data_IF_596791463145
#
_entry.id   IF_596791463145
#
_cell.length_a   1.000
_cell.length_b   1.000
_cell.length_c   1.000
_cell.angle_alpha   90.00
_cell.angle_beta   90.00
_cell.angle_gamma   90.00
#
_symmetry.space_group_name_H-M   'P 1'
#
loop_
_entity.id
_entity.type
_entity.pdbx_description
1 polymer ?
#
# COMPACT_ATOMS: atom_id res chain seq x y z
N UNK A 1 -9.86 14.83 -13.50
CA UNK A 1 -10.37 13.46 -13.71
C UNK A 1 -9.73 12.65 -14.33
N UNK A 2 -9.53 11.22 -14.68
CA UNK A 2 -9.18 10.37 -15.29
C UNK A 2 -10.14 10.35 -16.36
N UNK A 3 -9.35 10.31 -17.68
CA UNK A 3 -9.93 10.05 -18.69
C UNK A 3 -10.14 8.48 -18.84
N UNK A 4 -11.34 8.19 -18.99
CA UNK A 4 -11.33 6.68 -19.47
C UNK A 4 -10.19 5.97 -20.80
N UNK A 5 -9.79 6.82 -21.94
CA UNK A 5 -9.48 6.21 -22.49
C UNK A 5 -7.70 6.01 -21.86
N UNK A 6 -7.24 6.58 -20.52
CA UNK A 6 -5.99 6.60 -19.89
C UNK A 6 -6.12 5.40 -18.52
N UNK A 7 -7.43 5.08 -18.25
CA UNK A 7 -7.44 4.29 -17.38
C UNK A 7 -6.81 3.20 -18.06
N UNK A 8 -5.81 2.26 -17.01
CA UNK A 8 -4.96 1.36 -17.01
C UNK A 8 -5.81 0.09 -16.78
N UNK A 9 -6.42 -0.08 -15.28
CA UNK A 9 -7.27 -1.39 -14.71
C UNK A 9 -8.32 -1.32 -15.44
N UNK A 10 -8.97 -1.64 -16.70
CA UNK A 10 -9.97 -2.33 -17.49
C UNK A 10 -10.41 -3.08 -17.23
N UNK A 11 -10.50 -3.94 -15.73
CA UNK A 11 -11.38 -4.65 -15.25
C UNK A 11 -11.64 -5.01 -14.38
N UNK A 12 -10.99 -3.79 -13.19
CA UNK A 12 -11.14 -3.55 -11.79
C UNK A 12 -12.27 -4.06 -11.13
N UNK A 13 -13.77 -4.36 -12.30
CA UNK A 13 -14.98 -4.31 -11.19
C UNK A 13 -15.30 -5.90 -11.76
N UNK A 14 -14.44 -6.36 -12.40
CA UNK A 14 -15.04 -7.87 -13.06
C UNK A 14 -15.98 -8.15 -13.92
N UNK A 15 -16.12 -6.98 -14.83
CA UNK A 15 -17.22 -7.07 -15.81
C UNK A 15 -16.46 -7.71 -17.12
N UNK A 16 -15.48 -7.66 -17.31
CA UNK A 16 -15.35 -8.50 -18.66
C UNK A 16 -14.62 -9.43 -17.88
N UNK A 17 -14.37 -10.56 -19.17
CA UNK A 17 -13.69 -11.63 -18.85
C UNK A 17 -12.08 -11.66 -18.42
N UNK A 18 -11.78 -12.18 -17.37
CA UNK A 18 -10.28 -12.49 -16.93
C UNK A 18 -9.77 -13.03 -17.45
N UNK A 19 -10.00 -14.17 -17.95
CA UNK A 19 -9.19 -14.89 -18.56
C UNK A 19 -8.02 -14.71 -19.63
N UNK A 20 -6.94 -15.04 -20.29
CA UNK A 20 -5.91 -14.97 -20.89
C UNK A 20 -6.69 -14.52 -22.09
N UNK A 21 -7.55 -15.09 -22.67
CA UNK A 21 -8.26 -14.22 -23.89
C UNK A 21 -9.26 -13.33 -23.60
N UNK A 22 -9.76 -12.71 -22.52
CA UNK A 22 -10.39 -11.35 -22.31
C UNK A 22 -9.24 -10.53 -21.89
N UNK A 23 -7.84 -11.00 -21.31
CA UNK A 23 -6.97 -9.91 -21.29
C UNK A 23 -6.41 -9.22 -22.78
N UNK A 24 -6.08 -10.48 -23.30
CA UNK A 24 -5.78 -10.20 -24.95
C UNK A 24 -6.70 -9.26 -25.63
N UNK A 25 -7.73 -9.69 -25.51
CA UNK A 25 -8.96 -8.81 -26.73
C UNK A 25 -9.00 -7.06 -25.56
N UNK A 26 -8.55 -7.02 -24.26
CA UNK A 26 -8.24 -5.89 -23.59
C UNK A 26 -6.70 -5.20 -24.13
N UNK A 27 -6.37 -6.01 -25.17
CA UNK A 27 -4.91 -5.52 -25.04
C UNK A 27 -3.50 -5.26 -24.29
N UNK A 28 -3.71 -6.60 -23.28
CA UNK A 28 -2.96 -7.08 -22.40
C UNK A 28 -1.80 -8.09 -23.06
N UNK A 29 -0.66 -8.09 -22.63
CA UNK A 29 0.52 -8.95 -23.64
C UNK A 29 0.68 -8.04 -24.86
N UNK A 30 0.08 -7.49 -25.89
CA UNK A 30 0.73 -6.71 -26.83
C UNK A 30 1.77 -6.22 -26.64
N UNK A 31 2.49 -6.26 -27.79
CA UNK A 31 4.19 -5.77 -27.86
C UNK A 31 5.17 -6.54 -27.03
N UNK A 32 5.20 -7.25 -26.00
CA UNK A 32 5.57 -7.90 -24.62
C UNK A 32 6.61 -8.50 -25.47
N UNK A 33 7.33 -9.13 -26.50
CA UNK A 33 8.13 -9.50 -27.16
C UNK A 33 9.29 -8.76 -28.13
N UNK A 34 8.52 -7.47 -28.29
CA UNK A 34 9.06 -6.55 -28.93
C UNK A 34 9.91 -5.53 -27.83
N UNK A 35 8.83 -5.39 -26.74
CA UNK A 35 9.67 -4.23 -25.33
C UNK A 35 10.62 -5.01 -24.82
N UNK A 36 10.49 -6.61 -24.55
CA UNK A 36 11.78 -6.74 -24.12
C UNK A 36 12.89 -6.89 -24.70
N UNK A 37 13.20 -7.49 -26.32
CA UNK A 37 14.26 -6.74 -27.23
C UNK A 37 14.41 -5.57 -26.81
N UNK A 38 13.92 -4.67 -26.42
CA UNK A 38 14.64 -3.35 -26.50
C UNK A 38 15.28 -2.84 -25.20
N UNK A 39 15.55 -4.33 -24.12
CA UNK A 39 16.34 -4.25 -23.30
C UNK A 39 16.37 -3.76 -22.01
N UNK A 40 17.28 -4.21 -20.97
CA UNK A 40 17.08 -3.22 -19.24
C UNK A 40 17.32 -2.11 -19.86
N UNK A 41 18.41 -1.33 -20.41
CA UNK A 41 18.76 -0.01 -19.64
C UNK A 41 17.34 0.69 -20.36
N UNK A 42 16.75 0.46 -21.43
CA UNK A 42 15.54 0.96 -22.28
C UNK A 42 14.15 1.10 -21.16
N UNK A 43 13.86 0.03 -21.06
CA UNK A 43 12.92 -0.60 -19.85
C UNK A 43 13.16 0.77 -18.46
N UNK A 44 14.30 0.50 -17.76
CA UNK A 44 15.22 0.92 -16.84
C UNK A 44 14.48 2.45 -16.97
N UNK A 45 15.21 3.41 -17.99
CA UNK A 45 15.03 4.73 -19.02
C UNK A 45 13.57 5.16 -18.87
N UNK A 46 12.47 4.46 -19.45
CA UNK A 46 11.26 4.84 -19.89
C UNK A 46 10.78 4.42 -18.04
N UNK A 47 10.61 3.82 -17.46
CA UNK A 47 10.09 3.72 -16.00
C UNK A 47 10.53 5.12 -15.15
N UNK A 48 11.93 5.78 -15.47
CA UNK A 48 12.12 7.21 -14.73
C UNK A 48 11.41 7.99 -15.49
N UNK A 49 11.59 7.83 -16.53
CA UNK A 49 10.35 8.92 -17.46
C UNK A 49 8.99 9.23 -17.16
N UNK A 50 8.64 7.74 -16.67
CA UNK A 50 6.89 7.81 -16.21
C UNK A 50 7.19 8.48 -15.15
N UNK A 51 7.90 8.96 -14.08
CA UNK A 51 7.78 9.17 -12.57
C UNK A 51 7.08 8.28 -11.70
N UNK A 52 6.80 7.28 -11.88
CA UNK A 52 5.79 6.65 -11.15
C UNK A 52 6.89 6.05 -9.82
N UNK A 53 5.66 6.67 -8.76
CA UNK A 53 6.39 6.35 -7.29
C UNK A 53 5.83 4.87 -6.77
N UNK A 54 5.93 4.00 -6.12
CA UNK A 54 5.51 2.91 -5.86
C UNK A 54 4.27 3.03 -4.72
N UNK A 55 3.82 2.34 -5.11
CA UNK A 55 2.12 2.37 -4.53
C UNK A 55 1.85 1.67 -4.02
N UNK A 56 2.51 0.49 -3.14
CA UNK A 56 2.52 0.14 -1.74
C UNK A 56 2.73 1.50 -0.63
N UNK A 57 2.77 2.04 -0.66
CA UNK A 57 3.06 3.22 0.74
C UNK A 57 4.17 4.50 0.54
N UNK A 58 5.52 3.91 0.57
CA UNK A 58 6.42 4.69 0.59
C UNK A 58 6.68 5.75 -0.32
N UNK A 59 6.02 5.21 -1.71
CA UNK A 59 6.06 5.95 -2.54
C UNK A 59 7.44 6.46 -3.24
N UNK A 60 8.58 4.97 -3.18
CA UNK A 60 9.65 5.57 -3.40
C UNK A 60 9.97 5.55 -5.33
N UNK A 61 10.84 6.25 -5.75
CA UNK A 61 10.76 5.93 -7.69
C UNK A 61 10.63 4.80 -8.14
N UNK A 62 10.07 4.49 -8.71
CA UNK A 62 9.92 2.76 -9.02
C UNK A 62 11.53 2.67 -10.42
N UNK A 63 11.32 3.38 -10.92
CA UNK A 63 12.68 3.26 -11.79
C UNK A 63 13.94 3.90 -11.44
N UNK A 64 13.87 4.59 -10.01
CA UNK A 64 14.98 4.06 -9.94
C UNK A 64 15.32 3.05 -9.04
N UNK A 65 14.66 2.89 -8.57
CA UNK A 65 14.47 1.25 -7.46
C UNK A 65 15.21 0.22 -8.53
N UNK A 66 14.74 0.25 -9.50
CA UNK A 66 15.64 -0.61 -10.77
C UNK A 66 16.32 -0.64 -10.66
N UNK A 67 17.13 0.70 -11.11
CA UNK A 67 18.52 1.18 -10.81
C UNK A 67 19.62 0.42 -10.21
N UNK A 68 19.25 0.15 -9.18
CA UNK A 68 19.94 -0.37 -8.02
C UNK A 68 20.55 -1.51 -8.73
N UNK A 69 19.42 -2.38 -9.17
CA UNK A 69 19.88 -3.86 -9.78
C UNK A 69 21.24 -3.79 -10.34
N UNK A 70 22.04 -5.27 -9.87
CA UNK A 70 23.24 -5.20 -10.75
C UNK A 70 23.07 -5.21 -12.12
N UNK A 71 23.94 -4.49 -13.16
CA UNK A 71 24.11 -4.14 -14.51
C UNK A 71 25.04 -5.35 -15.23
N UNK A 72 25.55 -6.12 -14.15
CA UNK A 72 26.54 -7.35 -14.92
C UNK A 72 26.54 -8.25 -13.82
N UNK A 73 25.79 -9.67 -14.13
CA UNK A 73 25.58 -10.49 -13.71
C UNK A 73 27.33 -11.14 -12.14
N UNK A 74 26.87 -11.36 -11.77
CA UNK A 74 27.90 -12.01 -10.60
C UNK A 74 27.84 -13.42 -11.09
N UNK A 75 27.06 -14.35 -11.64
CA UNK A 75 26.87 -15.81 -11.65
C UNK A 75 25.70 -16.00 -10.90
N UNK A 76 24.74 -15.18 -9.81
CA UNK A 76 24.34 -15.31 -9.35
C UNK A 76 22.76 -14.73 -10.21
N UNK A 77 21.51 -15.58 -9.84
CA UNK A 77 20.33 -14.86 -10.61
C UNK A 77 19.51 -13.95 -10.02
N UNK A 78 18.70 -12.94 -10.55
CA UNK A 78 18.54 -11.92 -9.86
C UNK A 78 17.35 -11.91 -10.09
N UNK A 79 16.20 -11.79 -8.51
CA UNK A 79 14.66 -12.09 -8.41
C UNK A 79 13.91 -11.23 -8.38
N UNK A 80 12.85 -10.62 -8.97
CA UNK A 80 11.66 -9.63 -8.63
C UNK A 80 11.15 -10.89 -7.58
N UNK A 81 10.41 -9.51 -6.65
CA UNK A 81 9.62 -10.28 -5.79
C UNK A 81 8.15 -9.07 -6.12
N UNK A 82 7.07 -9.91 -5.64
CA UNK A 82 5.76 -8.51 -5.72
C UNK A 82 5.26 -8.82 -4.31
N UNK A 83 5.20 -7.92 -3.73
CA UNK A 83 4.61 -8.14 -2.16
C UNK A 83 3.36 -7.92 -2.65
N UNK A 84 2.32 -9.01 -2.77
CA UNK A 84 0.92 -9.30 -2.67
C UNK A 84 0.72 -9.48 -1.05
N UNK A 85 0.92 -9.04 -0.07
CA UNK A 85 0.60 -8.79 1.01
C UNK A 85 -0.23 -7.58 1.38
N UNK A 86 -1.39 -7.66 1.03
CA UNK A 86 -1.97 -6.10 1.32
C UNK A 86 -2.77 -6.47 2.68
N UNK A 87 -2.46 -5.90 3.54
CA UNK A 87 -2.90 -6.28 5.04
C UNK A 87 -2.72 -5.12 5.74
N UNK A 88 -2.72 -4.06 5.39
CA UNK A 88 -2.60 -2.67 5.71
C UNK A 88 -4.42 -2.31 5.97
N UNK A 89 -4.88 -1.91 7.13
CA UNK A 89 -6.26 -1.62 7.25
C UNK A 89 -7.00 -0.54 6.65
N UNK A 90 -8.07 -0.86 5.88
CA UNK A 90 -8.66 0.40 4.70
C UNK A 90 -8.30 0.18 3.42
N UNK A 91 -7.20 -1.21 3.30
CA UNK A 91 -6.45 -1.14 1.75
C UNK A 91 -7.15 -2.25 1.19
N UNK A 92 -7.56 -2.51 -0.02
CA UNK A 92 -8.19 -3.50 -0.66
C UNK A 92 -8.06 -3.38 -2.55
N UNK A 93 -7.19 -2.44 -2.80
CA UNK A 93 -6.74 -2.14 -4.03
C UNK A 93 -6.32 -3.20 -5.26
N UNK A 94 -4.94 -3.89 -3.92
CA UNK A 94 -4.18 -4.86 -4.53
C UNK A 94 -5.07 -6.41 -4.83
N UNK A 95 -6.18 -6.72 -4.06
CA UNK A 95 -7.55 -7.55 -4.28
C UNK A 95 -7.88 -7.13 -5.60
N UNK A 96 -8.56 -6.38 -5.66
CA UNK A 96 -9.22 -6.13 -6.88
C UNK A 96 -8.76 -6.23 -8.70
N UNK A 97 -7.35 -6.06 -8.27
CA UNK A 97 -6.27 -5.96 -9.42
C UNK A 97 -6.31 -7.79 -9.94
N UNK A 98 -6.09 -9.05 -8.68
CA UNK A 98 -5.60 -9.94 -8.72
C UNK A 98 -6.60 -10.61 -9.05
N UNK A 99 -7.88 -10.66 -8.27
CA UNK A 99 -8.98 -11.09 -8.68
C UNK A 99 -9.73 -10.68 -10.10
N UNK A 100 -9.96 -9.77 -10.40
CA UNK A 100 -10.39 -9.58 -12.03
C UNK A 100 -9.61 -8.72 -12.90
N UNK A 101 -8.27 -8.40 -12.75
CA UNK A 101 -7.20 -8.62 -14.29
C UNK A 101 -6.01 -8.96 -13.87
N UNK A 102 -5.82 -10.77 -13.64
CA UNK A 102 -4.44 -10.88 -12.89
C UNK A 102 -3.45 -11.12 -13.89
N UNK A 103 -3.97 -11.21 -15.29
CA UNK A 103 -2.77 -10.86 -16.31
C UNK A 103 -1.58 -9.56 -16.39
N UNK A 104 -3.07 -8.31 -15.96
CA UNK A 104 -2.04 -7.25 -16.02
C UNK A 104 -0.84 -7.48 -14.84
N UNK A 105 -0.65 -8.15 -13.88
CA UNK A 105 0.22 -8.45 -12.98
C UNK A 105 1.16 -9.49 -13.42
N UNK A 106 0.86 -10.42 -14.21
CA UNK A 106 1.96 -11.72 -14.58
C UNK A 106 2.56 -11.21 -15.89
N UNK A 107 2.22 -9.91 -16.91
CA UNK A 107 3.26 -9.59 -17.39
C UNK A 107 4.38 -8.97 -17.44
N UNK A 108 5.40 -9.29 -16.76
CA UNK A 108 6.39 -9.21 -16.05
C UNK A 108 7.70 -9.54 -16.74
N UNK A 109 9.14 -8.69 -16.70
CA UNK A 109 10.71 -9.10 -16.76
C UNK A 109 11.78 -9.49 -16.16
N UNK A 110 12.15 -10.53 -15.78
CA UNK A 110 13.22 -10.45 -14.70
C UNK A 110 13.72 -12.13 -14.81
N UNK A 111 14.70 -12.57 -14.21
CA UNK A 111 15.04 -14.22 -14.44
C UNK A 111 13.56 -14.64 -13.58
N UNK A 112 13.51 -14.66 -12.68
CA UNK A 112 12.16 -15.20 -12.25
C UNK A 112 11.71 -14.29 -11.22
N UNK A 113 10.51 -14.34 -10.71
CA UNK A 113 9.65 -13.39 -10.11
C UNK A 113 8.98 -14.62 -9.14
N UNK A 114 8.56 -14.42 -7.32
CA UNK A 114 7.61 -14.96 -6.64
C UNK A 114 6.63 -13.84 -6.81
N UNK A 115 5.97 -14.06 -6.44
CA UNK A 115 4.69 -13.38 -5.89
C UNK A 115 3.67 -13.86 -4.89
N UNK A 116 4.14 -13.11 -3.65
CA UNK A 116 4.27 -13.53 -2.06
C UNK A 116 2.87 -12.58 -2.16
N UNK A 117 1.53 -13.31 -1.56
CA UNK A 117 0.08 -13.58 -1.44
C UNK A 117 0.14 -13.02 -0.52
N UNK A 118 -0.77 -12.38 0.36
CA UNK A 118 -1.52 -12.79 1.66
C UNK A 118 -1.98 -14.01 1.87
N UNK A 119 -2.26 -14.70 2.91
CA UNK A 119 -2.60 -15.90 3.29
C UNK A 119 -4.13 -15.91 3.06
N UNK A 120 -4.96 -15.40 3.25
CA UNK A 120 -6.11 -15.16 3.51
C UNK A 120 -6.92 -14.86 2.19
N UNK A 121 -6.10 -14.41 1.17
CA UNK A 121 -6.37 -14.02 0.13
C UNK A 121 -6.28 -15.31 -0.85
N UNK A 122 -7.52 -16.05 -0.65
CA UNK A 122 -7.34 -17.44 -1.18
C UNK A 122 -8.44 -17.43 -2.89
N UNK A 123 -9.38 -16.58 -2.76
CA UNK A 123 -9.84 -16.09 -4.47
C UNK A 123 -8.94 -15.60 -5.29
N UNK A 124 -7.85 -14.54 -4.79
CA UNK A 124 -7.47 -13.99 -5.27
C UNK A 124 -5.95 -15.15 -5.95
N UNK A 125 -5.61 -15.71 -5.01
CA UNK A 125 -4.66 -16.86 -5.25
C UNK A 125 -4.96 -17.84 -6.47
N UNK A 126 -6.07 -18.45 -6.30
CA UNK A 126 -7.02 -18.62 -7.27
C UNK A 126 -6.67 -18.14 -8.95
N UNK A 127 -7.03 -17.24 -8.87
CA UNK A 127 -6.98 -16.44 -10.15
C UNK A 127 -5.90 -16.24 -10.44
N UNK A 128 -4.64 -16.08 -9.72
CA UNK A 128 -3.48 -15.28 -9.77
C UNK A 128 -2.97 -16.96 -10.39
N UNK A 129 -3.04 -18.22 -9.74
CA UNK A 129 -2.31 -19.38 -10.38
C UNK A 129 -3.13 -19.70 -11.69
N UNK A 130 -4.73 -19.53 -11.98
CA UNK A 130 -5.14 -19.69 -13.16
C UNK A 130 -4.42 -18.92 -14.44
N UNK A 131 -4.43 -17.47 -13.89
CA UNK A 131 -3.31 -16.52 -14.83
C UNK A 131 -2.11 -16.99 -15.26
N UNK A 132 -1.19 -17.55 -14.13
CA UNK A 132 -0.05 -18.40 -14.35
C UNK A 132 -0.03 -19.49 -15.18
N UNK A 133 -0.82 -20.43 -15.45
CA UNK A 133 -1.43 -21.36 -16.19
C UNK A 133 -1.73 -21.33 -17.68
N UNK A 134 -2.20 -20.52 -17.37
CA UNK A 134 -2.55 -19.93 -19.01
C UNK A 134 -1.71 -19.23 -19.66
N UNK A 135 -0.63 -18.20 -19.19
CA UNK A 135 0.76 -17.72 -19.53
C UNK A 135 1.21 -19.03 -19.97
N UNK A 136 1.62 -19.89 -18.94
CA UNK A 136 3.10 -21.49 -19.37
C UNK A 136 2.01 -22.11 -20.33
N UNK A 137 1.37 -22.26 -20.69
CA UNK A 137 0.05 -22.74 -21.74
C UNK A 137 0.29 -22.06 -23.33
N UNK A 138 0.09 -20.72 -22.96
CA UNK A 138 0.39 -19.89 -24.33
C UNK A 138 1.80 -19.84 -24.64
N UNK A 139 2.93 -19.66 -23.74
CA UNK A 139 4.42 -19.95 -23.86
C UNK A 139 4.49 -18.26 -23.96
N UNK A 140 3.70 -17.60 -22.90
CA UNK A 140 3.83 -16.02 -22.49
C UNK A 140 5.16 -15.90 -21.60
N UNK A 141 5.09 -16.83 -20.78
CA UNK A 141 6.10 -17.14 -20.06
C UNK A 141 6.60 -18.48 -19.86
N UNK A 142 8.17 -19.12 -18.76
CA UNK A 142 8.91 -20.02 -18.98
C UNK A 142 9.89 -19.73 -19.59
N UNK A 143 10.28 -20.92 -20.16
CA UNK A 143 11.21 -20.36 -21.27
C UNK A 143 10.99 -20.61 -22.56
N UNK A 144 11.95 -19.31 -23.54
CA UNK A 144 11.64 -18.81 -24.45
C UNK A 144 10.70 -17.64 -24.19
N UNK A 145 10.02 -16.68 -23.24
CA UNK A 145 8.77 -16.41 -23.07
C UNK A 145 8.47 -15.31 -24.20
N UNK A 146 7.27 -15.46 -24.26
CA UNK A 146 6.32 -14.42 -25.70
C UNK A 146 7.27 -14.37 -26.50
N UNK A 147 8.18 -15.71 -26.87
CA UNK A 147 9.13 -15.69 -28.27
C UNK A 147 10.45 -14.60 -28.39
N UNK A 148 10.69 -13.65 -26.73
CA UNK A 148 11.78 -13.03 -26.92
C UNK A 148 13.26 -13.79 -26.78
N UNK A 149 13.22 -14.64 -26.40
CA UNK A 149 14.53 -15.47 -26.13
C UNK A 149 15.43 -15.42 -24.95
N UNK A 150 14.27 -14.92 -24.10
CA UNK A 150 14.31 -14.89 -22.33
C UNK A 150 13.42 -15.72 -21.83
N UNK A 151 14.24 -16.88 -20.38
CA UNK A 151 13.77 -17.57 -19.97
C UNK A 151 12.77 -16.54 -18.86
N UNK A 152 11.61 -16.62 -18.33
CA UNK A 152 11.10 -16.17 -17.70
C UNK A 152 10.63 -16.80 -17.11
N UNK A 153 10.34 -17.37 -15.12
CA UNK A 153 9.58 -18.84 -14.63
C UNK A 153 8.72 -17.22 -13.02
N UNK A 154 7.25 -17.76 -12.83
CA UNK A 154 6.67 -17.25 -11.82
C UNK A 154 6.21 -18.35 -11.26
N UNK A 155 6.47 -17.56 -9.63
CA UNK A 155 6.17 -18.86 -8.58
C UNK A 155 5.66 -17.98 -7.91
N UNK A 156 4.10 -18.73 -7.38
CA UNK A 156 3.01 -17.96 -6.42
C UNK A 156 3.57 -18.12 -5.18
N UNK A 157 3.69 -18.28 -3.77
CA UNK A 157 3.92 -18.10 -2.76
C UNK A 157 3.14 -17.38 -2.11
N UNK A 158 1.92 -17.93 -1.12
CA UNK A 158 1.45 -17.86 -0.38
C UNK A 158 1.94 -17.22 1.69
N UNK A 159 1.86 -16.17 1.88
CA UNK A 159 2.12 -15.84 3.05
C UNK A 159 1.14 -16.99 4.86
N UNK A 160 1.10 -16.37 5.72
CA UNK A 160 0.43 -17.01 6.92
C UNK A 160 -0.36 -15.90 7.49
N UNK A 161 -0.89 -14.61 6.80
CA UNK A 161 -1.68 -13.46 7.54
C UNK A 161 -0.45 -12.79 8.42
N UNK A 162 0.23 -12.73 8.43
CA UNK A 162 1.42 -11.55 8.84
C UNK A 162 1.71 -10.69 8.30
N UNK A 163 0.91 -9.56 9.02
CA UNK A 163 1.25 -8.27 8.85
C UNK A 163 2.51 -7.28 8.01
N UNK A 164 3.48 -8.09 9.51
CA UNK A 164 4.36 -7.30 8.70
C UNK A 164 5.55 -8.35 7.87
N UNK A 165 5.08 -9.20 7.21
CA UNK A 165 5.33 -9.93 6.08
C UNK A 165 5.17 -9.38 4.79
N UNK A 166 4.43 -7.78 5.13
CA UNK A 166 4.74 -6.32 4.02
C UNK A 166 5.45 -5.48 4.01
N UNK A 167 5.91 -5.81 5.28
CA UNK A 167 8.32 -5.38 4.78
C UNK A 167 8.63 -6.24 3.92
N UNK A 168 9.29 -5.60 3.01
CA UNK A 168 10.21 -6.02 1.84
C UNK A 168 10.92 -7.37 2.73
N UNK A 169 11.99 -6.95 3.26
CA UNK A 169 13.21 -7.91 4.05
C UNK A 169 12.26 -9.23 4.86
N UNK A 170 11.11 -8.64 5.66
CA UNK A 170 10.39 -9.80 6.22
C UNK A 170 9.42 -10.69 5.04
N UNK A 171 9.12 -10.03 4.55
CA UNK A 171 8.75 -10.63 3.50
C UNK A 171 9.92 -11.93 2.49
N UNK A 172 10.96 -11.15 2.37
CA UNK A 172 12.12 -12.38 1.98
C UNK A 172 12.36 -13.28 2.73
N UNK A 173 12.88 -13.37 4.41
CA UNK A 173 12.66 -14.18 5.31
C UNK A 173 11.68 -14.71 5.30
N UNK A 174 10.30 -14.79 5.16
CA UNK A 174 8.73 -15.44 5.09
C UNK A 174 9.52 -16.51 3.67
N UNK A 175 9.29 -15.94 2.61
CA UNK A 175 9.99 -16.99 1.43
C UNK A 175 11.40 -17.82 1.31
N UNK A 176 11.91 -17.31 2.85
CA UNK A 176 13.02 -18.34 2.56
C UNK A 176 12.75 -19.29 3.76
N UNK A 177 11.50 -19.36 4.28
CA UNK A 177 10.91 -20.45 5.25
C UNK A 177 11.47 -19.79 6.85
N UNK A 178 11.79 -18.64 6.72
CA UNK A 178 12.44 -18.54 8.40
C UNK A 178 10.97 -17.43 8.80
N UNK A 179 11.59 -17.03 9.94
CA UNK A 179 9.91 -16.25 10.66
C UNK A 179 10.27 -14.94 9.90
N UNK A 180 9.22 -14.39 9.78
CA UNK A 180 8.93 -12.81 8.81
C UNK A 180 9.47 -11.60 10.02
N UNK A 181 10.64 -11.43 10.22
CA UNK A 181 11.29 -10.51 10.41
C UNK A 181 12.10 -9.68 9.69
N UNK A 182 11.88 -8.15 9.63
CA UNK A 182 12.98 -7.26 8.88
C UNK A 182 13.99 -7.73 9.32
N UNK A 183 15.31 -7.26 8.44
CA UNK A 183 16.66 -6.95 7.97
C UNK A 183 17.13 -5.91 8.60
N UNK A 184 18.19 -6.05 9.15
CA UNK A 184 19.02 -4.83 9.19
C UNK A 184 19.41 -4.42 7.59
N UNK A 185 19.35 -2.76 7.56
CA UNK A 185 19.93 -2.53 6.15
C UNK A 185 21.16 -1.69 6.36
N UNK A 186 22.06 -1.82 5.93
CA UNK A 186 22.68 -2.32 5.07
C UNK A 186 22.91 -3.73 5.50
N UNK A 187 22.43 -5.11 4.09
CA UNK A 187 22.56 -4.57 2.86
C UNK A 187 21.69 -4.82 2.18
N UNK A 188 21.24 -4.00 1.33
CA UNK A 188 19.75 -3.90 0.94
C UNK A 188 19.31 -4.74 -0.48
N UNK A 189 17.85 -4.81 -0.47
CA UNK A 189 17.74 -5.97 -1.45
C UNK A 189 18.53 -6.20 -3.05
N UNK A 190 18.54 -5.25 -3.36
CA UNK A 190 19.27 -5.43 -4.41
C UNK A 190 20.53 -5.60 -4.62
N UNK A 191 21.45 -5.98 -3.63
CA UNK A 191 22.16 -6.16 -3.74
C UNK A 191 22.51 -7.55 -2.66
N UNK A 192 22.12 -7.87 -2.25
CA UNK A 192 21.72 -9.14 -1.68
C UNK A 192 20.52 -9.65 -0.55
N UNK A 193 19.13 -10.16 -1.42
CA UNK A 193 18.09 -9.84 -1.28
C UNK A 193 17.61 -11.45 -0.82
N UNK A 194 16.72 -11.74 -1.78
CA UNK A 194 16.30 -13.68 -1.72
C UNK A 194 17.82 -14.53 -1.87
N UNK A 195 17.50 -15.12 -1.16
CA UNK A 195 18.42 -16.44 -1.12
C UNK A 195 19.99 -15.51 -0.97
N UNK A 196 20.20 -14.59 -0.93
CA UNK A 196 21.32 -13.53 -0.92
C UNK A 196 21.89 -12.74 -1.93
N UNK A 197 20.71 -13.41 -3.36
CA UNK A 197 20.94 -12.88 -4.65
C UNK A 197 19.92 -11.77 -4.84
N UNK A 198 20.84 -10.68 -5.57
CA UNK A 198 19.84 -9.26 -6.22
C UNK A 198 18.45 -9.71 -6.39
N UNK A 199 17.83 -8.63 -5.51
CA UNK A 199 15.99 -8.55 -5.54
C UNK A 199 15.48 -7.54 -5.54
N UNK A 200 15.03 -6.70 -6.53
CA UNK A 200 13.70 -6.13 -6.04
C UNK A 200 12.60 -6.41 -6.13
N UNK A 201 12.21 -5.64 -5.10
CA UNK A 201 10.49 -5.98 -4.27
C UNK A 201 9.94 -5.06 -4.75
N UNK A 202 8.62 -4.98 -5.34
CA UNK A 202 7.70 -4.02 -6.35
C UNK A 202 6.25 -4.99 -5.12
N UNK A 203 5.25 -3.56 -4.94
CA UNK A 203 3.97 -3.64 -4.93
C UNK A 203 3.52 -4.64 -5.89
N UNK A 204 2.08 -4.85 -5.69
CA UNK A 204 1.22 -5.41 -6.77
C UNK A 204 0.80 -4.35 -7.77
N UNK A 205 -0.01 -3.11 -7.33
CA UNK A 205 0.01 -1.71 -8.27
C UNK A 205 0.91 -1.48 -9.02
N UNK A 206 2.21 -0.80 -8.80
CA UNK A 206 3.55 -0.65 -8.99
C UNK A 206 3.86 -1.48 -10.19
N UNK A 207 3.42 -2.87 -10.07
CA UNK A 207 3.55 -3.66 -11.15
C UNK A 207 3.15 -4.01 -11.96
N UNK A 208 1.59 -3.77 -11.88
CA UNK A 208 0.12 -3.80 -12.71
C UNK A 208 -0.02 -2.89 -13.75
N UNK A 209 0.56 -1.57 -13.71
CA UNK A 209 0.88 -0.09 -14.24
C UNK A 209 1.96 -0.45 -15.03
N UNK A 210 3.22 -1.33 -14.85
CA UNK A 210 4.51 -1.25 -15.74
C UNK A 210 3.86 -1.23 -17.12
N UNK A 211 2.78 -3.00 -17.99
CA UNK A 211 3.21 -3.02 -19.10
C UNK A 211 2.68 -2.07 -20.17
N UNK A 212 1.53 -1.29 -19.19
CA UNK A 212 0.92 -0.57 -20.31
C UNK A 212 1.70 1.01 -20.34
N UNK A 213 2.63 1.43 -19.30
CA UNK A 213 3.39 2.25 -19.20
C UNK A 213 4.77 2.01 -20.39
N UNK A 214 5.20 1.04 -20.50
CA UNK A 214 5.77 0.58 -21.51
C UNK A 214 5.45 0.18 -22.85
N UNK A 215 3.87 -0.20 -23.27
CA UNK A 215 3.58 0.26 -24.46
C UNK A 215 2.85 1.58 -24.91
N UNK A 216 2.91 2.23 -24.15
CA UNK A 216 2.47 4.00 -23.94
C UNK A 216 3.27 5.02 -24.38
N UNK A 217 4.45 4.67 -23.37
CA UNK A 217 5.69 5.21 -23.01
C UNK A 217 5.81 6.01 -21.66
N UNK A 218 6.58 6.31 -21.35
CA UNK A 218 6.55 6.80 -19.94
C UNK A 218 6.20 8.34 -19.95
N UNK A 219 6.65 9.30 -21.02
CA UNK A 219 6.05 10.37 -20.97
C UNK A 219 4.22 10.43 -21.15
N UNK A 220 3.68 9.70 -21.29
CA UNK A 220 2.23 9.64 -21.13
C UNK A 220 1.93 9.34 -20.14
N UNK A 221 2.79 8.25 -19.53
CA UNK A 221 2.23 8.36 -17.69
C UNK A 221 2.75 9.66 -17.05
N UNK A 222 3.74 10.54 -17.22
CA UNK A 222 4.14 11.45 -16.54
C UNK A 222 3.48 12.71 -17.06
N UNK A 223 2.80 12.93 -18.26
CA UNK A 223 1.82 13.57 -18.36
C UNK A 223 0.18 13.74 -17.48
N UNK A 224 0.02 12.51 -16.90
CA UNK A 224 -1.25 12.34 -15.94
C UNK A 224 -0.93 12.82 -15.11
N UNK A 225 -1.41 13.39 -13.96
CA UNK A 225 -1.50 13.89 -12.80
C UNK A 225 -0.80 15.24 -12.72
N UNK A 226 0.28 15.11 -11.40
CA UNK A 226 0.84 16.84 -11.49
C UNK A 226 2.60 16.21 -11.03
N UNK A 227 2.89 17.04 -11.11
CA UNK A 227 4.67 17.15 -11.33
C UNK A 227 4.97 16.45 -9.75
N UNK A 228 6.05 15.37 -9.83
CA UNK A 228 6.48 14.80 -8.63
C UNK A 228 5.54 13.78 -8.20
N UNK A 229 4.09 13.78 -9.03
CA UNK A 229 2.62 12.65 -8.60
C UNK A 229 2.37 12.74 -9.88
N UNK A 230 3.10 11.87 -10.97
CA UNK A 230 2.57 11.40 -12.03
C UNK A 230 1.94 10.16 -11.75
N UNK A 231 0.58 10.26 -12.80
CA UNK A 231 0.63 8.63 -13.16
C UNK A 231 -0.85 8.79 -12.36
N UNK A 232 -1.58 7.79 -12.47
CA UNK A 232 -3.09 7.46 -12.08
C UNK A 232 -2.59 6.37 -10.68
N UNK A 233 -3.60 6.35 -9.76
CA UNK A 233 -3.70 5.27 -8.70
C UNK A 233 -5.22 4.88 -8.07
N UNK A 234 -4.81 3.62 -7.80
CA UNK A 234 -6.18 3.00 -6.96
C UNK A 234 -6.67 3.53 -5.78
N UNK A 235 -7.16 4.23 -5.62
CA UNK A 235 -8.24 4.75 -4.21
C UNK A 235 -9.07 3.62 -3.59
N UNK A 236 -8.86 2.99 -2.45
CA UNK A 236 -10.12 2.13 -1.86
C UNK A 236 -10.43 3.22 -0.66
N UNK A 237 -11.62 3.49 -1.49
CA UNK A 237 -12.43 4.44 -0.05
C UNK A 237 -13.77 3.97 0.56
N UNK A 238 -14.15 4.03 2.14
CA UNK A 238 -14.56 3.23 2.84
C UNK A 238 -14.82 4.54 4.43
N UNK A 239 -15.57 3.79 4.78
CA UNK A 239 -16.14 4.16 6.00
C UNK A 239 -17.55 4.74 5.85
N UNK A 240 -17.65 6.23 6.43
CA UNK A 240 -19.29 6.89 6.29
C UNK A 240 -18.93 7.34 4.93
N UNK A 241 -19.25 6.78 3.92
CA UNK A 241 -19.36 7.45 2.54
C UNK A 241 -20.67 6.73 2.12
N UNK A 242 -21.40 7.59 1.21
CA UNK A 242 -22.49 6.70 0.83
C UNK A 242 -22.28 5.90 -0.40
N UNK A 243 -21.56 5.52 -1.35
CA UNK A 243 -21.11 4.33 -1.91
C UNK A 243 -19.41 3.90 -1.51
N UNK A 244 -19.26 3.36 -0.73
CA UNK A 244 -17.56 2.97 -0.72
C UNK A 244 -17.12 1.92 -1.70
N UNK A 245 -16.41 1.98 -2.36
CA UNK A 245 -15.62 1.85 -3.81
C UNK A 245 -13.92 1.86 -3.80
N UNK A 246 -13.77 0.95 -4.60
CA UNK A 246 -12.02 1.62 -5.38
C UNK A 246 -12.11 1.81 -6.70
N UNK A 247 -11.62 2.95 -6.77
CA UNK A 247 -11.40 3.91 -8.13
C UNK A 247 -10.34 3.87 -8.75
N UNK A 248 -9.91 3.37 -9.52
CA UNK A 248 -8.98 4.44 -10.30
C UNK A 248 -8.91 6.30 -10.72
N UNK A 249 -7.60 6.83 -10.43
CA UNK A 249 -8.19 8.00 -10.80
C UNK A 249 -6.39 8.69 -10.79
N UNK A 250 -6.46 10.25 -11.48
CA UNK A 250 -5.40 10.68 -11.47
C UNK A 250 -4.55 11.03 -10.39
N UNK A 251 -3.16 11.15 -9.96
CA UNK A 251 -2.78 11.50 -8.85
C UNK A 251 -2.91 13.10 -9.06
N UNK A 252 -3.42 13.55 -7.84
CA UNK A 252 -3.61 15.15 -7.87
C UNK A 252 -5.03 14.90 -7.99
N UNK A 253 -5.92 14.52 -7.92
CA UNK A 253 -7.63 14.50 -7.74
C UNK A 253 -7.74 15.16 -6.77
N UNK A 254 -8.80 16.24 -6.11
CA UNK A 254 -8.95 16.63 -4.63
C UNK A 254 -10.15 15.71 -4.20
N UNK A 255 -10.02 15.42 -2.98
CA UNK A 255 -10.86 15.15 -1.85
C UNK A 255 -12.25 15.09 -1.98
N UNK A 256 -12.56 16.62 -1.99
CA UNK A 256 -14.09 16.54 -2.67
C UNK A 256 -14.77 15.93 -3.73
N UNK A 257 -13.81 16.32 -4.66
CA UNK A 257 -14.26 15.98 -6.05
C UNK A 257 -14.05 13.89 -6.46
N UNK A 258 -13.02 13.47 -5.55
CA UNK A 258 -12.68 12.02 -5.25
C UNK A 258 -14.18 11.51 -4.40
N UNK A 259 -14.76 12.33 -3.56
CA UNK A 259 -16.04 11.54 -3.07
C UNK A 259 -17.25 11.46 -3.07
N UNK A 260 -17.24 13.17 -3.78
CA UNK A 260 -18.47 13.42 -4.90
C UNK A 260 -18.83 12.70 -5.77
N UNK A 261 -17.55 12.62 -6.51
CA UNK A 261 -17.90 11.77 -8.22
C UNK A 261 -17.96 10.50 -7.63
N UNK A 262 -17.19 9.78 -7.13
CA UNK A 262 -17.37 8.27 -7.17
C UNK A 262 -18.41 7.48 -5.89
N UNK A 263 -18.59 8.22 -4.55
CA UNK A 263 -18.81 7.92 -3.81
C UNK A 263 -20.29 8.55 -3.36
N UNK A 264 -20.49 9.29 -4.41
CA UNK A 264 -22.19 10.27 -3.82
C UNK A 264 -22.00 11.30 -2.98
N UNK A 265 -20.87 11.58 -1.98
CA UNK A 265 -20.43 12.59 -1.14
C UNK A 265 -20.47 12.03 0.10
N UNK A 266 -20.33 12.49 1.32
CA UNK A 266 -20.33 11.77 2.59
C UNK A 266 -21.93 11.65 3.54
N UNK A 267 -22.24 10.58 3.97
CA UNK A 267 -22.95 10.07 4.85
C UNK A 267 -23.37 11.43 5.85
N UNK A 268 -24.62 11.88 5.66
CA UNK A 268 -25.41 12.91 6.27
C UNK A 268 -24.43 14.85 5.60
N UNK A 269 -23.99 14.57 4.59
CA UNK A 269 -23.22 15.19 4.31
C UNK A 269 -22.10 16.49 4.40
N UNK A 270 -21.43 16.97 4.14
CA UNK A 270 -19.87 17.31 4.31
C UNK A 270 -19.81 18.29 6.17
N UNK A 271 -20.73 18.84 6.21
CA UNK A 271 -21.23 19.12 7.76
C UNK A 271 -20.83 17.53 8.92
N UNK A 272 -21.36 16.79 8.39
CA UNK A 272 -20.91 15.63 9.34
C UNK A 272 -19.42 14.74 8.74
N UNK A 273 -18.65 15.74 8.40
CA UNK A 273 -17.19 15.06 8.04
C UNK A 273 -16.40 15.00 9.44
N UNK A 274 -16.21 14.27 10.38
CA UNK A 274 -15.68 14.47 11.38
C UNK A 274 -13.88 14.54 11.29
N UNK A 275 -13.19 13.31 10.86
CA UNK A 275 -12.14 13.01 10.34
C UNK A 275 -11.68 11.90 8.87
N UNK A 276 -10.70 12.09 7.89
CA UNK A 276 -10.18 11.03 7.58
C UNK A 276 -8.80 10.34 7.86
N UNK A 277 -8.70 9.20 7.34
CA UNK A 277 -7.31 8.71 7.19
C UNK A 277 -7.21 8.40 6.02
N UNK A 278 -6.17 8.92 5.02
CA UNK A 278 -5.98 9.14 4.05
C UNK A 278 -5.35 8.46 3.13
N UNK A 279 -4.14 7.69 3.87
CA UNK A 279 -3.88 6.33 3.32
C UNK A 279 -3.24 5.17 3.85
N UNK A 280 -4.55 4.57 4.47
CA UNK A 280 -4.10 3.19 5.41
C UNK A 280 -4.11 4.16 6.89
N UNK A 281 -4.27 3.03 8.11
CA UNK A 281 -4.13 2.70 9.30
C UNK A 281 -2.68 3.81 9.88
N UNK A 282 -1.29 3.51 8.90
CA UNK A 282 -0.26 3.98 9.14
C UNK A 282 -0.09 5.04 8.82
N UNK A 283 -1.12 6.20 8.53
CA UNK A 283 -1.21 7.33 8.43
C UNK A 283 -1.58 8.66 9.23
N UNK A 284 -0.96 9.56 9.54
CA UNK A 284 -2.08 10.46 10.78
C UNK A 284 -2.99 10.61 10.12
N UNK A 285 -4.23 10.17 10.81
CA UNK A 285 -5.89 11.14 10.56
C UNK A 285 -5.31 12.77 10.88
N UNK A 286 -6.48 13.13 9.82
CA UNK A 286 -6.71 14.58 9.47
C UNK A 286 -8.01 14.84 9.85
N UNK A 287 -8.30 16.21 10.24
CA UNK A 287 -9.82 16.92 10.64
C UNK A 287 -10.68 16.70 9.17
N UNK A 288 -11.74 16.70 9.40
CA UNK A 288 -12.72 17.07 7.95
C UNK A 288 -12.64 18.20 7.65
N UNK A 289 -12.32 19.10 8.23
CA UNK A 289 -12.06 20.64 8.13
C UNK A 289 -10.88 20.98 6.99
N UNK A 290 -10.08 20.28 7.12
CA UNK A 290 -8.63 20.55 6.30
C UNK A 290 -8.64 19.71 5.72
N UNK A 291 -9.67 18.38 5.18
CA UNK A 291 -9.88 17.40 4.11
C UNK A 291 -10.67 18.02 2.83
N UNK A 292 -11.19 18.70 3.37
CA UNK A 292 -12.11 19.09 1.72
C UNK A 292 -11.50 19.71 0.81
N UNK A 293 -10.53 20.50 0.92
CA UNK A 293 -9.60 20.68 0.01
C UNK A 293 -8.30 20.34 -0.53
N UNK A 294 -8.00 19.27 0.30
CA UNK A 294 -7.01 18.28 0.15
C UNK A 294 -6.77 17.57 -1.08
N UNK A 295 -5.34 17.69 -1.35
CA UNK A 295 -4.72 17.77 -2.88
C UNK A 295 -4.65 15.73 -2.85
N UNK A 296 -4.93 14.44 -3.31
CA UNK A 296 -4.51 13.15 -2.70
C UNK A 296 -3.75 13.25 -3.96
N UNK A 297 -3.00 13.48 -3.60
CA UNK A 297 -1.17 12.84 -3.74
C UNK A 297 -0.33 12.85 -2.60
N UNK A 298 1.12 12.44 -2.65
CA UNK A 298 2.35 12.27 -1.90
C UNK A 298 2.28 13.50 -1.48
N UNK A 299 2.58 14.87 -1.86
CA UNK A 299 2.67 16.44 -1.77
C UNK A 299 2.02 16.89 -0.90
N UNK A 300 0.45 17.04 -1.79
CA UNK A 300 -0.61 17.79 -1.34
C UNK A 300 -1.16 16.94 0.22
N UNK A 301 -0.96 15.53 0.70
CA UNK A 301 -1.30 14.97 1.81
C UNK A 301 -0.17 15.71 3.05
N UNK A 302 1.25 15.55 2.47
CA UNK A 302 2.14 15.93 3.28
C UNK A 302 2.05 17.16 4.12
N UNK A 303 1.40 18.38 2.49
CA UNK A 303 1.42 19.57 3.22
C UNK A 303 -0.17 19.73 4.64
N UNK A 304 -1.09 18.41 4.23
CA UNK A 304 -2.47 18.33 5.40
C UNK A 304 -1.61 17.87 6.73
N UNK A 305 0.32 17.42 6.85
CA UNK A 305 0.16 16.93 7.95
C UNK A 305 0.33 15.25 8.08
N UNK A 306 -0.05 14.14 7.11
CA UNK A 306 0.03 13.11 6.58
C UNK A 306 0.50 12.73 5.31
N UNK A 307 0.20 11.06 4.84
CA UNK A 307 0.89 11.01 3.91
C UNK A 307 -0.51 10.08 2.84
N UNK A 308 0.18 9.74 1.82
CA UNK A 308 -0.80 9.17 0.55
C UNK A 308 -1.01 7.32 0.95
N UNK A 309 0.38 7.04 1.59
CA UNK A 309 -0.20 5.71 2.01
C UNK A 309 0.11 5.07 0.93
N UNK A 310 -0.97 3.59 1.28
CA UNK A 310 -1.74 2.73 -0.15
C UNK A 310 -2.54 3.67 -0.63
N UNK A 311 -3.27 4.97 -0.67
CA UNK A 311 -4.48 5.26 -0.64
C UNK A 311 -5.61 4.83 -0.45
N UNK A 312 -5.99 3.93 0.76
CA UNK A 312 -6.78 3.59 1.81
C UNK A 312 -7.52 4.86 1.78
N UNK A 313 -8.29 5.60 1.82
CA UNK A 313 -9.09 6.57 2.42
C UNK A 313 -10.30 6.07 3.48
N UNK A 314 -10.34 6.08 4.50
CA UNK A 314 -11.40 5.97 5.46
C UNK A 314 -11.94 7.29 5.91
N UNK A 315 -12.84 7.34 5.63
CA UNK A 315 -13.73 8.69 6.06
C UNK A 315 -14.73 8.03 6.88
N UNK A 316 -14.64 9.47 8.31
CA UNK A 316 -15.31 8.79 9.34
C UNK A 316 -16.41 10.34 9.58
N UNK A 317 -17.51 10.32 10.07
CA UNK A 317 -18.29 11.17 10.74
C UNK A 317 -18.61 11.71 12.29
N UNK A 318 -19.16 12.30 12.05
CA UNK A 318 -19.63 12.87 13.76
C UNK A 318 -19.84 11.99 14.72
N UNK A 319 -20.47 10.96 14.17
CA UNK A 319 -20.65 9.50 15.46
C UNK A 319 -19.45 8.90 16.08
N UNK A 320 -18.57 8.82 14.92
CA UNK A 320 -17.48 8.18 15.50
C UNK A 320 -16.24 8.95 16.67
N UNK A 321 -16.32 7.59 17.58
CA UNK A 321 -15.38 7.98 18.68
C UNK A 321 -13.84 7.32 18.17
N UNK A 322 -13.18 8.75 18.32
CA UNK A 322 -12.06 8.64 17.33
C UNK A 322 -10.71 8.66 18.37
N UNK A 323 -11.21 8.24 19.74
CA UNK A 323 -10.23 7.75 20.95
C UNK A 323 -10.31 5.88 20.57
N UNK A 324 -11.47 5.78 20.35
CA UNK A 324 -11.85 4.06 20.41
C UNK A 324 -11.19 3.44 18.97
N UNK A 325 -11.10 4.64 17.80
CA UNK A 325 -11.07 4.05 16.28
C UNK A 325 -9.49 4.12 16.36
N UNK A 326 -8.62 5.11 16.94
CA UNK A 326 -6.87 4.73 17.18
C UNK A 326 -6.92 3.97 18.53
N UNK A 327 -7.53 3.67 19.58
CA UNK A 327 -7.00 2.39 19.90
C UNK A 327 -7.33 1.23 19.38
N UNK A 328 -7.99 0.86 18.35
CA UNK A 328 -8.22 -0.26 17.60
C UNK A 328 -7.28 -0.56 17.02
N UNK A 329 -6.31 0.58 15.90
CA UNK A 329 -5.32 0.63 15.83
C UNK A 329 -4.09 0.19 16.23
N UNK A 330 -4.42 0.83 17.80
CA UNK A 330 -3.29 0.51 18.57
C UNK A 330 -3.12 -1.14 18.75
N UNK A 331 -4.07 -1.75 19.02
CA UNK A 331 -4.20 -3.07 19.20
C UNK A 331 -3.63 -3.76 18.21
N UNK A 332 -4.22 -3.26 17.17
CA UNK A 332 -3.88 -3.91 15.60
C UNK A 332 -1.96 -4.00 15.70
N UNK A 333 -1.44 -2.95 15.57
CA UNK A 333 0.26 -2.80 15.07
C UNK A 333 0.57 -3.32 17.02
N UNK A 334 0.09 -3.96 18.08
CA UNK A 334 0.49 -4.55 19.13
C UNK A 334 0.47 -6.00 18.64
N UNK A 335 -0.85 -6.76 18.04
CA UNK A 335 -0.59 -7.75 17.48
C UNK A 335 0.44 -8.21 16.60
N UNK A 336 0.74 -7.19 15.39
CA UNK A 336 1.48 -7.65 14.60
C UNK A 336 2.80 -7.40 14.27
N UNK A 337 3.02 -6.56 15.66
CA UNK A 337 4.89 -6.23 15.97
C UNK A 337 5.30 -7.74 15.85
N UNK A 338 6.12 -8.12 14.94
CA UNK A 338 6.71 -9.28 15.06
C UNK A 338 8.04 -9.44 16.40
N UNK A 339 8.09 -8.54 17.29
CA UNK A 339 8.51 -8.30 18.45
C UNK A 339 10.04 -8.30 18.61
N UNK A 340 10.99 -7.97 17.24
CA UNK A 340 12.23 -8.31 17.12
C UNK A 340 12.89 -6.77 17.50
N UNK A 341 12.54 -5.74 17.76
CA UNK A 341 13.40 -4.53 18.42
C UNK A 341 12.77 -3.95 19.45
N UNK A 342 13.27 -3.64 20.57
CA UNK A 342 12.92 -3.49 21.58
C UNK A 342 11.61 -2.04 21.79
N UNK A 343 12.06 -1.02 21.20
CA UNK A 343 10.74 0.17 20.93
C UNK A 343 9.60 -0.20 20.34
N UNK A 344 9.55 -1.01 19.49
CA UNK A 344 8.47 -1.82 19.20
C UNK A 344 7.84 -2.95 19.70
N UNK A 345 8.61 -3.76 20.29
CA UNK A 345 7.77 -4.89 20.97
C UNK A 345 7.00 -4.45 22.11
N UNK A 346 7.69 -3.66 23.11
CA UNK A 346 6.76 -2.80 24.24
C UNK A 346 6.59 -2.30 23.83
N UNK A 347 6.93 -0.78 23.54
CA UNK A 347 6.41 0.50 23.23
C UNK A 347 4.85 0.34 23.13
N UNK A 348 4.62 -0.30 21.65
CA UNK A 348 3.30 -1.02 21.37
C UNK A 348 2.05 -1.28 22.31
N UNK A 349 2.76 -1.83 23.03
CA UNK A 349 2.25 -2.75 24.08
C UNK A 349 1.71 -2.19 25.33
N UNK A 350 2.65 -0.94 25.39
CA UNK A 350 2.45 0.44 26.30
C UNK A 350 1.32 1.50 25.86
N UNK A 351 1.69 1.56 24.42
CA UNK A 351 0.78 2.86 23.71
C UNK A 351 -0.70 1.84 24.16
N UNK A 352 -0.86 0.83 23.67
CA UNK A 352 -2.27 0.17 23.54
C UNK A 352 -2.84 0.28 25.05
N UNK A 353 -2.51 -0.13 26.21
CA UNK A 353 -2.67 0.07 27.48
C UNK A 353 -3.25 1.50 27.98
N UNK A 354 -2.29 2.27 27.82
CA UNK A 354 -2.53 3.55 27.93
C UNK A 354 -4.02 4.12 27.26
N UNK A 355 -3.66 4.47 25.85
CA UNK A 355 -5.08 4.14 24.89
C UNK A 355 -6.63 3.64 25.79
N UNK A 356 -6.15 2.26 26.15
CA UNK A 356 -7.64 1.92 26.56
C UNK A 356 -7.84 2.18 27.73
N UNK A 357 -7.25 2.99 28.95
CA UNK A 357 -7.56 3.71 29.59
C UNK A 357 -8.44 5.49 29.36
N UNK A 358 -7.57 5.96 28.06
CA UNK A 358 -8.04 6.95 27.35
C UNK A 358 -9.78 6.67 26.91
N UNK A 359 -9.98 5.08 26.67
CA UNK A 359 -11.02 5.28 25.52
C UNK A 359 -12.06 4.82 27.04
N UNK A 360 -11.15 4.13 28.72
CA UNK A 360 -12.71 4.35 29.64
C UNK A 360 -12.85 5.49 29.83
N UNK A 361 -11.85 6.28 30.18
CA UNK A 361 -11.85 7.85 30.71
C UNK A 361 -10.84 7.80 32.15
N UNK A 362 -10.74 6.72 32.47
CA UNK A 362 -10.22 6.55 33.59
C UNK A 362 -8.14 6.72 33.53
N UNK A 363 -7.70 7.77 32.91
CA UNK A 363 -6.32 8.35 32.77
C UNK A 363 -6.85 9.58 33.45
N UNK A 364 -5.28 10.08 33.42
CA UNK A 364 -4.86 11.36 34.05
C UNK A 364 -4.41 12.24 32.52
N UNK A 365 -4.88 13.53 32.66
CA UNK A 365 -4.56 14.39 31.49
C UNK A 365 -2.87 14.60 31.40
N UNK A 366 -2.51 14.43 32.57
CA UNK A 366 -1.07 14.44 32.21
C UNK A 366 -0.11 13.17 31.73
N UNK A 367 -0.79 11.90 31.60
CA UNK A 367 -0.90 10.31 30.88
C UNK A 367 -1.29 10.59 29.13
N UNK A 368 -1.63 12.00 28.66
CA UNK A 368 -1.74 12.60 27.11
C UNK A 368 -0.52 12.59 27.05
N UNK A 369 0.58 13.13 27.87
CA UNK A 369 1.87 13.96 27.34
C UNK A 369 2.68 12.80 27.59
N UNK A 370 2.74 12.36 28.55
CA UNK A 370 3.47 10.58 28.80
C UNK A 370 3.32 9.55 27.36
N UNK A 371 2.02 9.79 27.35
CA UNK A 371 1.95 9.19 25.97
C UNK A 371 2.28 9.18 24.75
N UNK A 372 2.44 10.36 24.45
CA UNK A 372 3.11 11.58 23.09
C UNK A 372 4.15 11.62 23.26
N UNK A 373 5.45 11.30 24.98
CA UNK A 373 6.42 11.11 24.64
C UNK A 373 6.53 9.65 24.56
N UNK A 374 5.78 8.41 25.11
CA UNK A 374 5.98 7.08 24.33
C UNK A 374 6.23 7.04 23.09
N UNK A 375 4.92 7.59 22.32
CA UNK A 375 5.08 7.71 21.20
C UNK A 375 6.61 8.03 20.03
N UNK A 376 7.11 8.90 20.66
CA UNK A 376 8.27 9.38 20.08
C UNK A 376 9.99 9.05 20.56
N UNK A 377 9.49 8.05 21.58
CA UNK A 377 10.44 7.15 21.57
C UNK A 377 10.03 5.96 20.68
N UNK A 378 9.27 5.16 20.20
CA UNK A 378 9.15 4.40 19.57
C UNK A 378 9.43 5.15 18.17
N UNK A 379 8.96 5.82 17.53
CA UNK A 379 9.20 6.41 15.93
C UNK A 379 10.89 6.55 15.71
N UNK A 380 11.02 6.17 14.65
CA UNK A 380 12.65 6.66 14.32
C UNK A 380 13.28 5.60 14.95
N UNK A 381 12.94 4.79 16.00
CA UNK A 381 13.60 3.96 16.63
C UNK A 381 13.54 2.69 16.37
N UNK A 382 13.28 1.79 15.61
CA UNK A 382 13.05 0.91 15.15
C UNK A 382 13.51 0.32 13.75
N UNK A 383 13.24 -0.96 13.64
CA UNK A 383 14.23 -1.36 12.89
C UNK A 383 13.37 -1.15 11.37
N UNK A 384 12.05 -1.46 10.95
CA UNK A 384 11.03 -0.99 10.58
C UNK A 384 9.99 -0.01 10.44
N UNK A 385 9.30 0.53 9.36
CA UNK A 385 8.59 1.30 9.64
C UNK A 385 7.17 1.32 10.27
N UNK A 386 7.14 -0.14 11.02
CA UNK A 386 5.60 -0.94 12.14
C UNK A 386 6.06 0.21 13.03
N UNK A 387 6.92 0.74 14.02
CA UNK A 387 7.10 1.99 14.92
C UNK A 387 6.36 2.97 14.27
N UNK A 388 6.98 3.92 13.20
CA UNK A 388 6.31 4.76 12.94
C UNK A 388 4.85 4.26 12.92
N UNK A 389 4.76 3.31 12.15
CA UNK A 389 3.22 3.56 11.89
C UNK A 389 2.34 3.08 12.74
N UNK A 390 2.88 2.26 13.96
CA UNK A 390 1.70 2.31 15.77
C UNK A 390 1.80 3.96 16.31
N UNK A 391 3.02 4.89 15.98
CA UNK A 391 3.24 6.15 16.70
C UNK A 391 1.93 7.10 15.91
N UNK A 392 2.06 7.30 14.79
CA UNK A 392 1.31 8.38 14.34
C UNK A 392 -0.01 8.34 14.04
N UNK A 393 -0.74 7.58 14.36
CA UNK A 393 -2.35 7.75 14.64
C UNK A 393 -2.33 8.20 15.92
N UNK A 394 -1.86 7.75 17.16
CA UNK A 394 -1.96 8.49 18.34
C UNK A 394 -1.41 9.92 18.25
N UNK A 395 -0.01 10.05 17.95
CA UNK A 395 0.58 11.83 17.73
C UNK A 395 -0.54 12.42 17.36
N UNK A 396 -1.41 12.09 16.33
CA UNK A 396 -2.70 13.01 15.01
C UNK A 396 -3.65 12.61 16.07
N UNK A 397 -4.15 12.21 16.76
CA UNK A 397 -5.34 11.96 17.34
C UNK A 397 -5.11 13.24 18.79
N UNK A 398 -3.81 12.92 19.09
CA UNK A 398 -3.53 13.87 20.27
C UNK A 398 -3.38 15.29 19.57
N UNK A 399 -3.13 15.42 18.68
CA UNK A 399 -2.66 16.74 18.26
C UNK A 399 -4.39 17.42 17.37
N UNK A 400 -5.13 16.31 16.87
CA UNK A 400 -6.02 16.91 16.20
C UNK A 400 -7.29 17.06 17.56
N UNK A 401 -7.57 16.45 18.35
CA UNK A 401 -8.92 15.67 19.17
C UNK A 401 -8.14 15.35 20.55
N UNK A 402 -7.27 16.68 21.26
CA UNK A 402 -6.74 16.16 22.54
C UNK A 402 -8.25 16.91 23.46
N UNK A 403 -9.05 18.06 23.30
CA UNK A 403 -10.33 18.16 23.47
C UNK A 403 -11.01 17.25 24.37
N UNK A 404 -11.50 16.28 23.14
CA UNK A 404 -12.55 14.71 23.43
C UNK A 404 -11.49 13.85 24.05
N UNK A 405 -10.28 13.82 24.30
CA UNK A 405 -10.05 12.91 25.47
C UNK A 405 -10.03 13.74 26.71
N UNK A 406 -9.49 14.91 26.89
CA UNK A 406 -9.66 15.35 27.98
C UNK A 406 -11.17 15.90 28.59
N UNK A 407 -12.28 15.97 27.84
CA UNK A 407 -13.85 15.89 28.29
C UNK A 407 -14.08 14.68 28.51
N UNK A 408 -13.74 13.15 27.98
CA UNK A 408 -13.93 11.76 28.34
C UNK A 408 -13.10 11.49 29.97
N UNK A 409 -12.05 12.22 29.62
CA UNK A 409 -11.41 11.98 31.22
C UNK A 409 -12.44 12.54 32.35
N UNK A 410 -12.62 14.17 32.09
CA UNK A 410 -13.29 14.99 33.08
C UNK A 410 -14.78 14.37 33.31
N UNK A 411 -15.75 13.79 32.32
CA UNK A 411 -17.07 12.76 32.29
C UNK A 411 -16.73 11.56 33.37
N UNK A 412 -15.71 10.92 33.39
CA UNK A 412 -15.51 9.71 33.98
C UNK A 412 -15.45 10.23 35.43
N UNK A 413 -14.81 11.19 35.64
CA UNK A 413 -14.26 11.80 37.31
C UNK A 413 -15.59 12.04 37.56
N UNK A 414 -16.30 12.76 37.05
CA UNK A 414 -17.56 13.34 37.39
C UNK A 414 -18.64 12.33 38.05
N UNK A 415 -18.86 11.02 36.96
CA UNK A 415 -19.45 9.67 37.70
C UNK A 415 -18.89 9.33 38.32
N UNK A 416 -17.81 9.01 39.28
CA UNK A 416 -17.24 8.76 40.20
C UNK A 416 -17.60 9.51 41.40
N UNK A 417 -17.28 10.66 41.48
CA UNK A 417 -17.54 11.67 41.90
C UNK A 417 -19.37 11.92 43.04
N UNK A 418 -20.02 11.08 41.85
CA UNK A 418 -21.30 11.04 42.13
C UNK A 418 -21.89 9.70 42.99
N UNK A 419 -20.80 8.91 42.85
CA UNK A 419 -20.88 7.33 43.74
C UNK A 419 -21.05 7.71 44.92
#
# INVERSE_FOLDING_TARGET
>A
MLKDQDRIFTNLYGMHDRTLKGAQARGHWDGTAAIIKKGRDWIVNEMKASGLRGRGGAGFPTGLKWSFMPKESDGRPSYLVVNADESEPGTCKDREIMRHDPHTLVAMNANACYIYIRGEYIREREALQNAIDEAYAAGLVGKNAAKSGWDFDIYLAHGAGAYICGEETALLESLEGKKGMPRMKPPFPAGAGLYGCPTTVNNVESIAVVPTILRRGGSWFSGIGRANNAGTKLFAISGHVNNPCVVEEEMGISFEELIEKHCGGIRGGWDNLKAVIPGGSSVPNVRGEDMRDAIMDFDGLKEKGSSLGTAAVIVMDNSTDMIKAVWRLSKFYKHESCGQCTPCREGTGWMMRVMGRLVEGNATVDEIDMLLSVTKQVEGHTICALGDAAAWPIQALIKNFRGDIEDRIAQHRSVIAAE
#
